data_IF_636588363557
#
_entry.id   IF_636588363557
#
_cell.length_a   1.000
_cell.length_b   1.000
_cell.length_c   1.000
_cell.angle_alpha   90.00
_cell.angle_beta   90.00
_cell.angle_gamma   90.00
#
_symmetry.space_group_name_H-M   'P 1'
#
loop_
_entity.id
_entity.type
_entity.pdbx_description
1 polymer ?
#
# COMPACT_ATOMS: atom_id res chain seq x y z
N UNK A 1 -4.37 -8.54 -31.16
CA UNK A 1 -4.29 -7.20 -31.34
C UNK A 1 -2.85 -6.99 -31.02
N UNK A 2 -2.46 -6.74 -29.52
CA UNK A 2 -1.27 -6.55 -29.31
C UNK A 2 -0.03 -6.91 -30.59
N UNK A 3 0.12 -8.16 -30.80
CA UNK A 3 1.60 -8.18 -31.43
C UNK A 3 1.08 -7.22 -33.14
N UNK A 4 0.51 -6.79 -33.79
CA UNK A 4 -0.23 -5.95 -34.60
C UNK A 4 0.75 -5.07 -34.49
N UNK A 5 0.52 -4.32 -32.95
CA UNK A 5 1.08 -3.23 -32.72
C UNK A 5 2.01 -2.89 -32.51
N UNK A 6 2.70 -4.12 -31.54
CA UNK A 6 4.41 -4.38 -31.69
C UNK A 6 5.29 -4.65 -32.85
N UNK A 7 5.13 -4.94 -33.90
CA UNK A 7 4.98 -5.34 -35.16
C UNK A 7 5.03 -4.11 -36.16
N UNK A 8 4.08 -2.98 -35.84
CA UNK A 8 4.38 -1.92 -36.06
C UNK A 8 5.19 -1.23 -35.34
N UNK A 9 5.50 -1.37 -34.38
CA UNK A 9 6.58 -0.17 -33.27
C UNK A 9 8.19 -1.14 -34.24
N UNK A 10 7.89 -1.82 -34.64
CA UNK A 10 9.44 -2.65 -35.02
C UNK A 10 10.30 -3.38 -34.37
N UNK A 11 9.40 -3.73 -33.10
CA UNK A 11 9.83 -5.40 -32.40
C UNK A 11 9.03 -6.46 -32.62
N UNK A 12 9.91 -7.38 -32.93
CA UNK A 12 9.52 -8.51 -32.71
C UNK A 12 8.40 -9.01 -31.82
N UNK A 13 7.25 -9.44 -32.19
CA UNK A 13 6.03 -9.52 -31.37
C UNK A 13 6.73 -11.14 -30.56
N UNK A 14 7.02 -12.30 -31.09
CA UNK A 14 7.60 -13.04 -30.45
C UNK A 14 8.66 -13.32 -29.53
N UNK A 15 9.48 -12.23 -29.92
CA UNK A 15 10.88 -12.26 -28.79
C UNK A 15 10.15 -11.03 -27.73
N UNK A 16 8.91 -10.09 -27.97
CA UNK A 16 8.73 -9.24 -26.66
C UNK A 16 7.77 -10.33 -26.01
N UNK A 17 7.01 -11.40 -26.43
CA UNK A 17 6.09 -12.05 -25.42
C UNK A 17 6.85 -13.13 -24.83
N UNK A 18 8.23 -13.69 -25.73
CA UNK A 18 9.07 -14.39 -24.77
C UNK A 18 9.23 -13.27 -23.40
N UNK A 19 10.20 -12.23 -23.71
CA UNK A 19 10.42 -11.45 -22.90
C UNK A 19 9.56 -10.69 -21.99
N UNK A 20 8.37 -10.32 -21.79
CA UNK A 20 7.36 -10.43 -21.17
C UNK A 20 7.21 -11.89 -20.32
N UNK A 21 7.11 -12.89 -20.84
CA UNK A 21 7.11 -14.39 -20.19
C UNK A 21 8.44 -14.57 -19.19
N UNK A 22 9.55 -14.48 -19.55
CA UNK A 22 10.76 -14.49 -18.49
C UNK A 22 11.00 -13.39 -17.74
N UNK A 23 10.46 -12.41 -18.31
CA UNK A 23 10.54 -10.98 -17.14
C UNK A 23 9.16 -10.77 -15.99
N UNK A 24 8.36 -11.40 -16.31
CA UNK A 24 7.35 -12.07 -15.36
C UNK A 24 7.45 -12.75 -14.87
N UNK A 25 7.54 -13.54 -15.22
CA UNK A 25 7.53 -15.37 -14.57
C UNK A 25 8.54 -15.70 -14.06
N UNK A 26 9.42 -15.38 -14.65
CA UNK A 26 11.09 -16.46 -14.34
C UNK A 26 12.49 -15.42 -14.12
N UNK A 27 11.92 -14.03 -14.25
CA UNK A 27 13.26 -12.89 -13.48
C UNK A 27 13.00 -12.98 -11.86
N UNK A 28 13.84 -12.85 -11.25
CA UNK A 28 14.22 -12.73 -9.69
C UNK A 28 13.52 -10.87 -9.67
N UNK A 29 13.40 -10.36 -10.61
CA UNK A 29 13.60 -8.99 -10.63
C UNK A 29 11.89 -8.79 -10.53
N UNK A 30 10.80 -9.54 -11.45
CA UNK A 30 9.64 -9.52 -11.79
C UNK A 30 9.20 -10.71 -10.06
N UNK A 31 9.44 -10.98 -9.83
CA UNK A 31 9.35 -12.25 -8.60
C UNK A 31 9.58 -11.51 -7.20
N UNK A 32 10.40 -10.40 -7.23
CA UNK A 32 10.88 -9.38 -6.34
C UNK A 32 9.77 -7.93 -6.57
N UNK A 33 9.47 -7.86 -6.99
CA UNK A 33 8.47 -6.61 -7.57
C UNK A 33 6.86 -6.88 -7.33
N UNK A 34 6.77 -8.43 -7.58
CA UNK A 34 5.44 -8.41 -7.60
C UNK A 34 4.79 -9.32 -5.75
N UNK A 35 6.11 -9.71 -5.43
CA UNK A 35 5.96 -9.78 -3.64
C UNK A 35 5.97 -8.35 -2.93
N UNK A 36 7.03 -7.16 -3.39
CA UNK A 36 6.48 -6.17 -2.97
C UNK A 36 5.32 -5.39 -2.90
N UNK A 37 4.66 -5.44 -4.07
CA UNK A 37 3.22 -5.15 -4.30
C UNK A 37 2.49 -6.15 -3.44
N UNK A 38 2.31 -7.34 -3.40
CA UNK A 38 1.54 -8.33 -2.89
C UNK A 38 1.83 -8.43 -1.20
N UNK A 39 2.55 -7.84 -0.86
CA UNK A 39 2.65 -8.00 0.59
C UNK A 39 2.05 -7.03 1.43
N UNK A 40 2.12 -5.26 0.77
CA UNK A 40 0.91 -4.78 1.28
C UNK A 40 -0.24 -5.05 1.78
N UNK A 41 -0.36 -5.87 0.59
CA UNK A 41 -2.12 -5.88 0.09
C UNK A 41 -2.83 -6.92 0.49
N UNK A 42 -1.83 -8.54 0.81
CA UNK A 42 -2.10 -9.35 2.25
C UNK A 42 -2.06 -8.87 3.31
N UNK A 43 -1.47 -8.02 3.71
CA UNK A 43 -1.55 -7.51 5.01
C UNK A 43 -2.93 -6.65 5.20
N UNK A 44 -3.12 -5.90 4.07
CA UNK A 44 -4.11 -4.62 4.54
C UNK A 44 -5.41 -5.60 4.20
N UNK A 45 -5.66 -6.38 3.11
CA UNK A 45 -6.65 -7.65 3.61
C UNK A 45 -6.80 -8.30 4.37
N UNK A 46 -5.59 -8.85 5.12
CA UNK A 46 -6.10 -9.35 6.58
C UNK A 46 -5.92 -8.61 7.71
N UNK A 47 -5.85 -7.64 7.78
CA UNK A 47 -6.12 -6.06 8.68
C UNK A 47 -7.92 -5.74 8.46
N UNK A 48 -8.56 -5.88 7.14
CA UNK A 48 -9.81 -5.56 7.09
C UNK A 48 -10.49 -6.51 7.22
N UNK A 49 -9.89 -7.85 7.38
CA UNK A 49 -10.68 -9.27 8.12
C UNK A 49 -10.82 -9.57 9.16
N UNK A 50 -9.91 -8.73 9.41
CA UNK A 50 -10.08 -8.53 11.33
C UNK A 50 -10.88 -7.58 11.65
N UNK A 51 -11.10 -6.27 10.82
CA UNK A 51 -12.26 -4.96 11.24
C UNK A 51 -13.54 -5.98 11.09
N UNK A 52 -13.72 -6.54 9.82
CA UNK A 52 -15.05 -7.28 9.94
C UNK A 52 -15.60 -8.25 10.41
N UNK A 53 -14.13 -8.56 11.40
CA UNK A 53 -14.73 -9.72 12.61
C UNK A 53 -15.33 -9.02 13.57
N UNK A 54 -14.89 -7.09 13.86
CA UNK A 54 -15.65 -6.81 14.91
C UNK A 54 -17.00 -6.05 14.63
N UNK A 55 -17.33 -6.12 13.05
CA UNK A 55 -18.31 -5.44 12.73
C UNK A 55 -18.28 -4.10 12.45
N UNK A 56 -17.24 -3.96 12.11
CA UNK A 56 -16.44 -2.89 11.84
C UNK A 56 -16.62 -2.71 10.19
N UNK A 57 -17.46 -1.84 9.49
CA UNK A 57 -17.43 -2.18 8.43
C UNK A 57 -16.92 -0.65 7.82
N UNK A 58 -15.34 -0.52 7.66
CA UNK A 58 -14.52 0.67 7.57
C UNK A 58 -14.10 0.45 5.83
N UNK A 59 -14.00 0.91 5.11
CA UNK A 59 -13.42 1.21 3.58
C UNK A 59 -12.39 1.93 3.87
N UNK A 60 -11.63 2.36 4.98
CA UNK A 60 -10.41 3.30 5.09
C UNK A 60 -9.43 3.02 5.00
N UNK A 61 -8.65 1.66 4.67
CA UNK A 61 -7.80 0.79 4.65
C UNK A 61 -6.49 1.53 3.85
N UNK A 62 -7.11 2.36 2.86
CA UNK A 62 -6.29 3.03 1.61
C UNK A 62 -5.86 3.97 2.46
N UNK A 63 -6.16 4.43 2.96
CA UNK A 63 -6.03 5.63 3.93
C UNK A 63 -4.35 5.43 4.89
N UNK A 64 -5.37 4.40 5.75
CA UNK A 64 -4.34 3.97 6.94
C UNK A 64 -3.02 3.06 5.85
N UNK A 65 -2.97 2.99 4.49
CA UNK A 65 -1.63 2.28 4.24
C UNK A 65 -0.94 3.44 3.68
N UNK A 66 -1.70 4.88 3.00
CA UNK A 66 -0.74 5.69 2.76
C UNK A 66 0.27 6.74 4.08
N UNK A 67 -0.83 6.87 4.70
CA UNK A 67 -0.39 7.43 6.52
C UNK A 67 1.02 6.77 6.64
N UNK A 68 0.27 4.80 6.45
CA UNK A 68 2.10 4.00 7.30
C UNK A 68 3.23 4.20 5.84
N UNK A 69 2.49 4.34 4.65
CA UNK A 69 3.58 4.75 3.89
C UNK A 69 4.84 6.02 3.92
N UNK A 70 3.89 6.94 4.45
CA UNK A 70 4.12 8.23 4.81
C UNK A 70 5.22 8.06 6.19
N UNK A 71 4.54 7.75 7.25
CA UNK A 71 5.21 7.64 8.51
C UNK A 71 6.53 6.41 8.42
N UNK A 72 6.35 5.30 7.66
CA UNK A 72 7.58 4.60 7.48
C UNK A 72 8.79 5.23 6.50
N UNK A 73 7.85 5.94 5.55
CA UNK A 73 9.16 6.79 4.93
C UNK A 73 10.41 7.84 5.88
N UNK A 74 9.36 8.19 6.67
CA UNK A 74 9.74 9.42 7.37
C UNK A 74 10.47 8.89 8.70
N UNK A 75 10.14 7.80 9.00
CA UNK A 75 11.46 6.91 9.80
C UNK A 75 12.60 6.03 9.41
N UNK A 76 12.09 5.97 7.81
CA UNK A 76 13.14 5.10 7.47
C UNK A 76 14.07 6.38 6.98
N UNK A 77 14.48 7.65 6.58
CA UNK A 77 14.95 8.92 6.45
C UNK A 77 15.89 9.31 7.55
N UNK A 78 15.12 9.09 8.54
CA UNK A 78 15.58 9.86 10.03
C UNK A 78 16.34 8.72 10.51
N UNK A 79 15.86 7.67 10.53
CA UNK A 79 17.02 6.70 11.71
C UNK A 79 17.97 5.56 10.68
N UNK A 80 17.59 5.81 9.07
CA UNK A 80 18.88 5.21 8.32
C UNK A 80 20.09 5.15 8.51
N UNK A 81 20.55 6.63 9.29
CA UNK A 81 21.65 7.24 9.55
C UNK A 81 22.77 6.75 10.35
N UNK A 82 21.91 6.27 11.69
CA UNK A 82 21.98 6.13 12.85
C UNK A 82 22.04 4.19 13.38
N UNK A 83 21.19 3.99 12.71
CA UNK A 83 21.14 2.30 12.84
C UNK A 83 21.17 1.32 11.93
N UNK A 84 21.43 -0.26 12.30
CA UNK A 84 22.26 -1.05 11.29
C UNK A 84 20.90 -1.20 11.04
N UNK A 85 20.54 -1.46 9.88
CA UNK A 85 19.38 -1.94 8.93
C UNK A 85 18.55 -3.15 9.84
N UNK A 86 19.04 -4.30 10.45
CA UNK A 86 18.36 -5.26 10.97
C UNK A 86 17.44 -4.70 12.01
N UNK A 87 18.07 -3.34 12.99
CA UNK A 87 16.79 -2.61 13.90
C UNK A 87 15.82 -1.43 12.86
N UNK A 88 16.38 -1.06 11.96
CA UNK A 88 15.83 -0.14 11.04
C UNK A 88 14.75 -0.27 10.89
N UNK A 89 14.60 -1.80 10.05
CA UNK A 89 13.62 -2.41 9.43
C UNK A 89 12.12 -2.56 10.53
N UNK A 90 12.42 -3.03 11.71
CA UNK A 90 11.54 -2.96 12.35
C UNK A 90 10.48 -2.03 12.95
N UNK A 91 11.56 -0.82 13.31
CA UNK A 91 11.47 0.50 13.60
C UNK A 91 10.49 1.12 12.77
N UNK A 92 10.76 1.42 11.22
CA UNK A 92 10.35 2.08 10.10
C UNK A 92 8.53 1.20 10.04
N UNK A 93 8.70 -0.28 10.38
CA UNK A 93 7.20 -1.20 10.35
C UNK A 93 6.56 -0.26 11.65
N UNK A 94 7.17 0.06 12.20
CA UNK A 94 6.07 0.17 13.41
C UNK A 94 5.99 1.86 13.70
N UNK A 95 7.07 2.61 13.48
CA UNK A 95 5.90 3.91 12.92
C UNK A 95 5.14 3.59 11.97
N UNK A 96 5.58 3.07 10.75
CA UNK A 96 4.31 3.03 9.64
C UNK A 96 2.85 2.59 10.33
N UNK A 97 2.97 1.76 11.42
CA UNK A 97 1.40 1.00 12.10
C UNK A 97 1.24 2.10 12.87
N UNK A 98 2.18 3.01 13.55
CA UNK A 98 1.23 4.30 14.88
C UNK A 98 0.91 5.42 13.82
N UNK A 99 1.39 5.83 12.83
CA UNK A 99 0.84 6.29 11.81
C UNK A 99 -0.35 6.18 10.90
N UNK A 100 -0.68 4.95 10.84
CA UNK A 100 -1.76 4.03 10.50
C UNK A 100 -2.53 4.05 11.06
N UNK A 101 -2.44 3.68 12.46
CA UNK A 101 -3.50 3.81 13.66
C UNK A 101 -4.09 5.22 13.89
N UNK A 102 -3.10 5.97 13.81
CA UNK A 102 -3.56 7.56 14.25
C UNK A 102 -4.53 8.32 13.17
N UNK A 103 -3.94 7.84 12.17
CA UNK A 103 -5.11 8.37 10.88
C UNK A 103 -6.74 7.62 10.86
N UNK A 104 -6.84 6.39 11.75
CA UNK A 104 -8.19 5.77 11.93
C UNK A 104 -8.70 5.79 13.01
N UNK A 105 -8.02 6.82 14.22
CA UNK A 105 -8.56 7.28 15.07
C UNK A 105 -9.20 8.73 14.72
N UNK A 106 -9.09 9.29 13.78
CA UNK A 106 -9.84 10.56 13.25
C UNK A 106 -11.47 9.91 13.00
N UNK A 107 -11.42 8.95 11.92
CA UNK A 107 -13.22 8.64 11.66
C UNK A 107 -13.95 7.63 12.79
N UNK A 108 -13.12 6.54 13.75
CA UNK A 108 -13.47 6.30 14.76
C UNK A 108 -13.95 6.92 15.59
N UNK A 109 -13.17 8.19 16.36
CA UNK A 109 -13.55 9.43 17.23
C UNK A 109 -14.72 10.15 16.50
N UNK A 110 -15.09 10.62 14.88
CA UNK A 110 -16.33 10.81 15.03
C UNK A 110 -17.34 10.24 15.10
N UNK A 111 -17.13 8.91 14.36
CA UNK A 111 -17.91 7.52 14.87
C UNK A 111 -18.79 7.99 16.24
N UNK A 112 -17.51 7.92 17.40
CA UNK A 112 -18.07 7.73 18.72
C UNK A 112 -18.78 8.94 19.18
N UNK A 113 -18.05 10.05 18.37
CA UNK A 113 -19.61 11.72 19.42
C UNK A 113 -20.31 11.76 18.53
N UNK A 114 -20.86 11.27 16.99
CA UNK A 114 -21.00 12.23 16.19
C UNK A 114 -22.13 10.70 15.51
N UNK A 115 -22.12 10.21 15.60
CA UNK A 115 -23.28 8.96 15.38
C UNK A 115 -22.84 8.63 13.91
N UNK A 116 -21.34 9.30 13.35
CA UNK A 116 -21.65 9.17 11.63
C UNK A 116 -21.45 7.72 10.91
N UNK A 117 -21.66 7.75 9.59
CA UNK A 117 -21.51 6.52 8.76
C UNK A 117 -19.95 6.60 8.82
N UNK A 118 -19.48 5.27 9.49
CA UNK A 118 -18.04 4.63 9.45
C UNK A 118 -17.92 4.73 7.86
N UNK A 119 -18.50 3.97 7.41
CA UNK A 119 -17.98 4.01 5.61
C UNK A 119 -17.95 5.62 4.94
N UNK A 120 -18.90 5.98 5.24
CA UNK A 120 -18.89 7.53 4.80
C UNK A 120 -17.28 8.29 4.93
N UNK A 121 -17.87 8.57 6.30
CA UNK A 121 -16.69 9.27 6.82
C UNK A 121 -15.09 9.05 6.48
N UNK A 122 -14.68 7.60 6.79
CA UNK A 122 -13.17 6.86 5.99
C UNK A 122 -12.82 6.86 4.74
N UNK A 123 -13.69 7.02 3.56
CA UNK A 123 -13.94 7.15 2.27
C UNK A 123 -13.47 8.29 2.25
N UNK A 124 -14.40 9.56 2.64
CA UNK A 124 -13.56 10.80 2.73
C UNK A 124 -12.51 11.04 3.14
N UNK A 125 -11.72 10.00 3.98
CA UNK A 125 -10.76 10.58 4.68
C UNK A 125 -9.31 9.96 3.93
N UNK A 126 -10.34 9.14 3.01
CA UNK A 126 -8.99 8.20 1.83
C UNK A 126 -8.65 9.30 0.92
N UNK A 127 -9.98 10.44 0.64
CA UNK A 127 -9.23 11.28 -0.61
C UNK A 127 -8.36 12.37 -0.27
N UNK A 128 -8.15 12.64 1.33
CA UNK A 128 -7.19 13.63 1.58
C UNK A 128 -6.06 12.69 2.27
N UNK A 129 -5.84 11.91 2.24
CA UNK A 129 -4.57 10.71 2.60
C UNK A 129 -4.20 10.53 1.39
N UNK A 130 -4.77 10.72 0.47
CA UNK A 130 -4.52 10.69 -1.08
C UNK A 130 -3.89 11.97 -1.57
N UNK A 131 -4.59 13.18 -1.25
CA UNK A 131 -3.90 14.40 -1.67
C UNK A 131 -2.74 14.75 -0.80
N UNK A 132 -2.48 14.02 0.31
CA UNK A 132 -1.42 13.90 1.83
C UNK A 132 -0.08 13.34 1.04
N UNK A 133 -0.41 12.40 -0.28
CA UNK A 133 0.62 11.36 -0.60
C UNK A 133 1.03 12.03 -1.86
N UNK A 134 0.17 12.68 -2.65
CA UNK A 134 0.63 13.56 -3.73
C UNK A 134 1.60 14.92 -3.93
N UNK A 135 1.23 15.28 -2.66
CA UNK A 135 2.05 16.91 -2.23
C UNK A 135 3.31 16.66 -1.92
#
# INVERSE_FOLDING_TARGET
MGGIFLAATGHPPLDTYLDLLKNGYASFYGITDTLGLATPLICTGLAAAFAFRMNLYSIGQEGQLYLGMIGGAWAGIALSDSLPALLAVPLVLVFGALAGAAWVAVPALLRARLGTSEIVSTLLLNYVALNLVNY
#
